data_IF_045705323226
#
_entry.id   IF_045705323226
#
_cell.length_a   1.000
_cell.length_b   1.000
_cell.length_c   1.000
_cell.angle_alpha   90.00
_cell.angle_beta   90.00
_cell.angle_gamma   90.00
#
_symmetry.space_group_name_H-M   'P 1'
#
loop_
_entity.id
_entity.type
_entity.pdbx_description
1 polymer ?
#
# COMPACT_ATOMS: atom_id res chain seq x y z
N UNK A 1 30.33 -0.56 -3.91
CA UNK A 1 29.46 -0.44 -3.29
C UNK A 1 27.89 -0.20 -3.22
N UNK A 2 27.35 -1.09 -3.21
CA UNK A 2 25.99 -1.20 -3.56
C UNK A 2 25.11 0.30 -2.86
N UNK A 3 24.36 1.23 -3.61
CA UNK A 3 23.91 2.31 -2.22
C UNK A 3 22.75 1.38 -1.81
N UNK A 4 22.20 2.10 -0.68
CA UNK A 4 21.09 2.06 0.14
C UNK A 4 19.75 2.05 -0.79
N UNK A 5 19.88 3.22 -1.63
CA UNK A 5 18.46 3.87 -1.98
C UNK A 5 18.47 2.89 -3.43
N UNK A 6 19.39 2.37 -3.94
CA UNK A 6 19.47 1.44 -4.78
C UNK A 6 18.92 -0.14 -4.64
N UNK A 7 19.56 -0.54 -3.54
CA UNK A 7 18.57 -1.59 -2.81
C UNK A 7 16.91 -1.37 -2.69
N UNK A 8 16.90 -0.37 -1.88
CA UNK A 8 15.51 0.13 -1.95
C UNK A 8 14.26 0.05 -3.06
N UNK A 9 14.56 0.90 -3.96
CA UNK A 9 14.64 1.38 -5.09
C UNK A 9 14.19 -0.50 -5.88
N UNK A 10 15.16 -0.99 -6.02
CA UNK A 10 14.94 -2.27 -6.42
C UNK A 10 14.13 -3.53 -6.28
N UNK A 11 13.48 -3.19 -4.72
CA UNK A 11 12.77 -4.14 -3.94
C UNK A 11 11.26 -3.43 -4.23
N UNK A 12 11.42 -2.18 -4.45
CA UNK A 12 10.29 -1.67 -4.35
C UNK A 12 9.43 -1.82 -5.51
N UNK A 13 10.17 -1.91 -6.51
CA UNK A 13 9.78 -1.92 -8.19
C UNK A 13 9.83 -3.41 -8.17
N UNK A 14 10.49 -4.26 -7.52
CA UNK A 14 10.27 -5.73 -7.67
C UNK A 14 8.64 -6.30 -7.37
N UNK A 15 8.37 -5.46 -5.89
CA UNK A 15 7.38 -5.59 -5.30
C UNK A 15 5.95 -5.17 -6.47
N UNK A 16 6.56 -3.97 -6.96
CA UNK A 16 5.36 -3.16 -7.77
C UNK A 16 4.94 -3.98 -9.08
N UNK A 17 6.08 -4.66 -9.42
CA UNK A 17 6.00 -5.82 -10.84
C UNK A 17 5.38 -6.63 -10.69
N UNK A 18 5.52 -7.23 -9.44
CA UNK A 18 5.36 -8.68 -8.52
C UNK A 18 3.58 -8.22 -8.63
N UNK A 19 2.90 -7.14 -7.93
CA UNK A 19 1.46 -6.69 -7.63
C UNK A 19 1.11 -6.66 -8.98
N UNK A 20 1.56 -6.32 -10.26
CA UNK A 20 0.82 -6.02 -11.56
C UNK A 20 0.52 -7.36 -12.29
N UNK A 21 1.70 -8.06 -12.37
CA UNK A 21 2.03 -9.28 -13.04
C UNK A 21 0.99 -10.09 -12.12
N UNK A 22 0.96 -10.57 -10.60
CA UNK A 22 -0.74 -11.27 -9.89
C UNK A 22 -1.60 -10.88 -10.06
N UNK A 23 -1.62 -9.57 -10.21
CA UNK A 23 -2.79 -9.01 -10.33
C UNK A 23 -3.69 -9.68 -12.15
N UNK A 24 -4.89 -10.43 -11.72
CA UNK A 24 -5.73 -11.01 -12.62
C UNK A 24 -6.33 -9.93 -13.33
N UNK A 25 -6.03 -9.80 -14.66
CA UNK A 25 -6.68 -9.11 -15.46
C UNK A 25 -7.96 -8.76 -15.68
N UNK A 26 -8.47 -7.69 -15.40
CA UNK A 26 -9.35 -7.14 -15.09
C UNK A 26 -10.51 -7.99 -15.47
N UNK A 27 -11.06 -9.07 -14.06
CA UNK A 27 -11.63 -10.15 -14.21
C UNK A 27 -13.49 -8.90 -14.76
N UNK A 28 -14.03 -9.90 -15.49
CA UNK A 28 -15.52 -9.50 -15.84
C UNK A 28 -15.96 -9.13 -14.36
N UNK A 29 -16.04 -10.04 -13.63
CA UNK A 29 -16.60 -9.91 -12.34
C UNK A 29 -16.09 -8.14 -12.09
N UNK A 30 -14.76 -8.06 -11.64
CA UNK A 30 -14.89 -6.58 -11.49
C UNK A 30 -15.53 -5.01 -11.99
N UNK A 31 -16.04 -5.47 -13.35
CA UNK A 31 -16.36 -4.83 -14.47
C UNK A 31 -18.14 -4.93 -14.46
N UNK A 32 -18.68 -5.77 -13.66
CA UNK A 32 -20.21 -5.48 -13.02
C UNK A 32 -20.46 -4.85 -11.87
N UNK A 33 -19.71 -4.45 -11.11
CA UNK A 33 -19.69 -4.17 -9.53
C UNK A 33 -19.80 -2.49 -9.87
N UNK A 34 -20.85 -2.42 -8.77
CA UNK A 34 -21.72 -1.20 -9.14
C UNK A 34 -20.79 -0.41 -7.81
N UNK A 35 -20.16 0.99 -8.40
CA UNK A 35 -19.64 1.97 -7.96
C UNK A 35 -19.87 3.16 -7.41
N UNK A 36 -19.61 3.70 -6.29
CA UNK A 36 -19.78 5.04 -5.51
C UNK A 36 -19.82 5.89 -6.46
N UNK A 37 -20.59 6.96 -6.71
CA UNK A 37 -20.81 8.44 -7.47
C UNK A 37 -20.25 8.68 -7.60
N UNK A 38 -19.41 9.03 -6.00
CA UNK A 38 -18.17 10.22 -5.33
C UNK A 38 -17.08 9.57 -6.33
N UNK A 39 -16.86 8.77 -6.60
CA UNK A 39 -15.35 8.05 -7.08
C UNK A 39 -15.04 8.44 -9.24
N UNK A 40 -15.07 9.60 -8.82
CA UNK A 40 -15.11 10.23 -10.51
C UNK A 40 -13.23 10.24 -10.62
N UNK A 41 -12.39 10.06 -10.03
CA UNK A 41 -10.99 10.21 -10.26
C UNK A 41 -10.45 9.20 -10.25
N UNK A 42 -10.72 7.84 -10.36
CA UNK A 42 -10.38 6.41 -10.57
C UNK A 42 -8.77 6.26 -11.66
N UNK A 43 -9.14 7.68 -13.13
CA UNK A 43 -7.83 7.08 -13.29
C UNK A 43 -6.40 8.16 -12.68
N UNK A 44 -7.02 8.67 -11.60
CA UNK A 44 -5.92 9.10 -10.98
C UNK A 44 -5.33 8.14 -9.82
N UNK A 45 -5.99 6.95 -9.80
CA UNK A 45 -5.48 6.04 -8.67
C UNK A 45 -4.49 5.27 -8.78
N UNK A 46 -3.85 5.06 -10.40
CA UNK A 46 -2.48 4.80 -10.54
C UNK A 46 -1.40 5.77 -9.81
N UNK A 47 -1.04 7.00 -10.35
CA UNK A 47 -0.66 7.96 -9.93
C UNK A 47 -0.49 8.21 -8.42
N UNK A 48 -1.48 8.54 -7.90
CA UNK A 48 -1.59 8.29 -6.50
C UNK A 48 -0.94 7.60 -5.43
N UNK A 49 -1.07 6.14 -6.30
CA UNK A 49 -0.05 4.87 -5.72
C UNK A 49 0.98 5.07 -5.87
N UNK A 50 1.57 5.69 -7.39
CA UNK A 50 3.07 6.00 -7.96
C UNK A 50 3.45 7.06 -6.72
N UNK A 51 2.83 8.17 -6.33
CA UNK A 51 3.52 8.93 -5.28
C UNK A 51 3.88 8.21 -3.76
N UNK A 52 2.82 7.44 -3.62
CA UNK A 52 2.49 6.80 -2.31
C UNK A 52 4.17 5.93 -2.41
N UNK A 53 3.86 4.50 -3.37
CA UNK A 53 4.87 4.42 -3.20
C UNK A 53 6.79 4.77 -3.36
N UNK A 54 6.52 6.06 -4.22
CA UNK A 54 8.04 6.87 -3.90
C UNK A 54 8.41 7.16 -3.08
N UNK A 55 7.00 7.86 -2.26
CA UNK A 55 7.45 8.46 -0.83
C UNK A 55 7.68 7.54 0.37
N UNK A 56 6.94 6.34 0.34
CA UNK A 56 6.96 4.75 1.22
C UNK A 56 8.74 4.73 0.98
N UNK A 57 9.23 4.48 -0.58
CA UNK A 57 10.64 3.98 -0.63
C UNK A 57 11.42 5.44 0.24
N UNK A 58 11.05 6.89 -0.01
CA UNK A 58 12.35 7.62 -0.12
C UNK A 58 11.99 7.74 1.74
N UNK A 59 10.84 7.69 2.49
CA UNK A 59 11.26 7.06 4.16
C UNK A 59 11.78 5.96 4.52
N UNK A 60 11.86 5.58 3.86
CA UNK A 60 12.77 3.62 4.06
C UNK A 60 14.24 3.73 3.92
N UNK A 61 14.53 5.31 2.76
CA UNK A 61 16.14 5.29 2.78
C UNK A 61 16.46 6.13 4.06
N UNK A 62 16.03 7.34 4.18
CA UNK A 62 16.32 7.81 5.56
C UNK A 62 16.16 7.09 6.56
N UNK A 63 15.26 6.01 6.96
CA UNK A 63 15.65 5.63 7.98
C UNK A 63 16.63 4.29 7.92
N UNK A 64 17.21 4.34 6.60
CA UNK A 64 18.45 3.31 6.93
C UNK A 64 19.81 3.99 6.84
N UNK A 65 19.74 5.24 6.03
CA UNK A 65 21.02 6.34 6.34
C UNK A 65 21.07 6.43 7.69
N UNK A 66 20.07 6.55 8.30
CA UNK A 66 20.02 6.74 9.89
C UNK A 66 20.64 6.44 11.38
N UNK A 67 20.70 4.95 11.01
CA UNK A 67 21.73 4.10 11.45
C UNK A 67 21.76 2.82 10.93
N UNK A 68 22.51 2.41 9.76
CA UNK A 68 22.73 1.43 8.80
C UNK A 68 23.45 0.15 9.70
N UNK A 69 23.09 -0.83 9.27
CA UNK A 69 23.54 -2.39 9.65
C UNK A 69 23.48 -2.67 11.05
N UNK A 70 22.59 -2.04 11.74
CA UNK A 70 21.73 -2.28 13.39
C UNK A 70 20.43 -3.12 13.37
N UNK A 71 20.60 -4.09 13.95
CA UNK A 71 18.92 -4.89 14.04
C UNK A 71 17.83 -4.13 13.82
N UNK A 72 17.37 -2.82 14.65
CA UNK A 72 16.58 -1.87 14.41
C UNK A 72 16.73 -1.76 13.37
N UNK A 73 17.29 -1.26 12.19
CA UNK A 73 17.27 -0.69 10.67
C UNK A 73 16.65 -2.20 10.31
N UNK A 74 16.98 -3.36 10.30
CA UNK A 74 16.37 -4.22 9.82
C UNK A 74 15.56 -5.21 9.65
N UNK A 75 14.76 -4.52 11.05
CA UNK A 75 13.62 -4.79 11.21
C UNK A 75 12.28 -3.50 11.17
N UNK A 76 13.00 -2.21 11.23
CA UNK A 76 11.99 -1.25 10.08
C UNK A 76 11.80 -1.52 8.73
N UNK A 77 13.10 -2.55 8.06
CA UNK A 77 12.96 -2.74 6.90
C UNK A 77 12.04 -3.89 5.85
N UNK A 78 11.88 -5.08 7.22
CA UNK A 78 11.32 -5.90 7.27
C UNK A 78 9.55 -5.42 7.17
N UNK A 79 9.15 -4.09 8.21
CA UNK A 79 8.19 -3.94 8.55
C UNK A 79 7.77 -2.95 7.34
N UNK A 80 8.81 -2.02 6.58
CA UNK A 80 8.17 -1.43 5.05
C UNK A 80 8.17 -2.62 4.44
N UNK A 81 8.53 -3.96 4.20
CA UNK A 81 8.69 -4.82 2.92
C UNK A 81 6.86 -5.59 3.33
N UNK A 82 6.77 -5.51 4.55
CA UNK A 82 5.40 -6.23 5.13
C UNK A 82 4.34 -5.51 4.11
N UNK A 83 4.43 -4.14 4.90
CA UNK A 83 3.61 -2.78 4.19
C UNK A 83 3.28 -2.67 2.52
N UNK A 84 4.35 -2.66 1.91
CA UNK A 84 3.95 -3.19 0.72
C UNK A 84 3.63 -4.25 0.27
N UNK A 85 3.33 -5.25 1.07
CA UNK A 85 3.44 -6.54 0.61
C UNK A 85 1.98 -6.82 0.71
N UNK A 86 1.53 -5.88 1.79
CA UNK A 86 0.21 -5.85 2.05
C UNK A 86 -0.84 -4.88 0.88
N UNK A 87 0.27 -3.81 0.89
CA UNK A 87 -0.48 -2.75 -0.16
C UNK A 87 -0.52 -3.59 -1.47
N UNK A 88 0.26 -4.53 -1.79
CA UNK A 88 0.17 -5.27 -3.39
C UNK A 88 -0.58 -6.48 -3.65
N UNK A 89 -0.79 -6.84 -2.43
CA UNK A 89 -1.90 -8.16 -2.10
C UNK A 89 -3.35 -7.95 -2.25
N UNK A 90 -3.57 -6.15 -1.37
CA UNK A 90 -4.77 -6.46 -1.84
C UNK A 90 -5.83 -6.40 -3.36
N UNK A 91 -5.32 -5.84 -3.96
CA UNK A 91 -5.77 -6.09 -5.89
C UNK A 91 -6.18 -8.07 -6.22
N UNK A 92 -5.08 -8.35 -6.14
CA UNK A 92 -5.07 -9.80 -6.04
C UNK A 92 -5.90 -10.22 -5.25
N UNK A 93 -5.97 -10.25 -4.27
CA UNK A 93 -6.76 -11.36 -2.99
C UNK A 93 -8.11 -10.84 -3.26
N UNK A 94 -8.80 -9.96 -3.62
CA UNK A 94 -9.53 -9.16 -3.62
C UNK A 94 -10.59 -9.32 -4.95
N UNK A 95 -9.39 -9.81 -5.84
CA UNK A 95 -9.91 -10.31 -7.45
C UNK A 95 -10.25 -11.62 -7.28
N UNK A 96 -9.15 -12.65 -6.77
CA UNK A 96 -9.33 -14.27 -6.53
C UNK A 96 -10.12 -14.49 -5.78
N UNK A 97 -10.62 -14.48 -4.67
CA UNK A 97 -11.38 -14.41 -3.86
C UNK A 97 -13.25 -13.67 -4.33
N UNK A 98 -13.33 -12.84 -5.38
CA UNK A 98 -14.01 -12.30 -5.81
C UNK A 98 -15.25 -11.39 -4.19
N UNK A 99 -14.46 -11.41 -3.26
CA UNK A 99 -14.88 -10.71 -2.03
C UNK A 99 -14.49 -9.20 -1.82
N UNK A 100 -15.85 -8.02 -1.63
CA UNK A 100 -14.75 -7.02 -1.44
C UNK A 100 -15.06 -6.52 0.18
N UNK A 101 -15.33 -7.32 0.99
CA UNK A 101 -15.10 -7.76 2.57
C UNK A 101 -13.21 -7.81 2.80
N UNK A 102 -13.33 -9.11 1.84
CA UNK A 102 -11.37 -9.44 1.86
C UNK A 102 -10.70 -8.21 1.20
N UNK A 103 -10.73 -7.00 0.29
CA UNK A 103 -10.48 -6.05 0.04
C UNK A 103 -10.45 -4.79 1.31
N UNK A 104 -11.63 -5.15 1.77
CA UNK A 104 -12.15 -3.76 3.05
C UNK A 104 -10.78 -4.43 4.57
N UNK A 105 -10.50 -5.47 4.47
CA UNK A 105 -9.93 -6.52 5.53
C UNK A 105 -8.63 -5.44 5.43
N UNK A 106 -7.88 -6.13 4.39
CA UNK A 106 -6.61 -5.87 3.64
C UNK A 106 -6.27 -4.55 3.62
N UNK A 107 -7.34 -3.68 3.37
CA UNK A 107 -7.00 -2.30 3.16
C UNK A 107 -6.89 -1.38 4.62
N UNK A 108 -7.48 -2.14 5.72
CA UNK A 108 -8.20 -1.85 7.09
C UNK A 108 -6.44 -2.08 7.53
N UNK A 109 -6.00 -3.70 7.49
CA UNK A 109 -4.79 -3.92 8.20
C UNK A 109 -3.32 -2.92 7.24
N UNK A 110 -3.65 -3.14 6.16
CA UNK A 110 -2.47 -1.96 6.01
C UNK A 110 -2.40 -0.88 6.51
N UNK A 111 -3.20 -0.10 6.66
CA UNK A 111 -3.67 1.56 7.08
C UNK A 111 -2.96 0.99 8.44
N UNK A 112 -3.15 0.28 9.68
CA UNK A 112 -2.76 -0.12 10.68
C UNK A 112 -1.50 -0.07 10.82
N UNK A 113 -0.75 -1.12 10.01
CA UNK A 113 0.63 -1.72 9.92
C UNK A 113 1.32 0.27 9.41
N UNK A 114 1.08 0.48 8.81
CA UNK A 114 1.68 1.80 8.10
C UNK A 114 1.07 2.94 8.99
N UNK A 115 0.62 3.10 9.92
CA UNK A 115 0.21 3.58 11.25
C UNK A 115 0.82 3.58 12.34
N UNK A 116 2.12 1.85 12.62
CA UNK A 116 2.38 1.06 13.53
C UNK A 116 4.13 1.93 12.87
N UNK A 117 4.29 1.76 11.89
CA UNK A 117 5.33 2.02 11.41
C UNK A 117 5.93 3.65 11.21
N UNK A 118 4.54 4.37 11.14
CA UNK A 118 4.80 6.23 10.99
C UNK A 118 5.06 6.55 12.49
N UNK A 119 4.22 5.71 13.22
CA UNK A 119 4.88 6.30 15.17
C UNK A 119 5.98 5.89 15.14
N UNK A 120 6.87 4.44 15.00
CA UNK A 120 7.85 4.33 15.13
C UNK A 120 8.95 4.86 14.86
N UNK A 121 9.13 5.47 13.10
CA UNK A 121 9.95 6.37 12.16
C UNK A 121 9.88 8.25 13.01
N UNK A 122 8.34 8.33 13.12
CA UNK A 122 8.74 9.54 13.81
C UNK A 122 9.60 9.87 14.91
N UNK A 123 9.84 9.19 15.77
CA UNK A 123 10.46 8.89 17.24
C UNK A 123 11.92 8.62 16.17
N UNK A 124 12.56 8.80 15.48
CA UNK A 124 13.71 8.82 14.83
C UNK A 124 13.88 10.00 14.27
N UNK A 125 13.07 10.21 12.52
CA UNK A 125 12.88 11.38 11.63
C UNK A 125 11.61 11.45 11.82
N UNK A 126 11.37 12.88 11.63
CA UNK A 126 10.40 14.02 11.39
C UNK A 126 9.14 13.49 9.76
N UNK A 127 11.35 13.93 8.90
CA UNK A 127 10.75 14.05 7.66
C UNK A 127 10.41 12.31 7.10
N UNK A 128 11.22 11.65 7.72
CA UNK A 128 10.36 9.85 7.34
C UNK A 128 8.88 9.71 7.64
N UNK A 129 8.88 10.22 8.45
CA UNK A 129 7.32 10.04 8.94
C UNK A 129 6.03 10.61 8.16
N UNK A 130 6.71 11.74 7.58
CA UNK A 130 5.96 12.69 7.10
C UNK A 130 5.64 12.06 5.75
N UNK A 131 6.53 11.68 5.29
CA UNK A 131 6.46 11.06 3.63
C UNK A 131 5.23 9.55 3.58
N UNK A 132 5.03 9.18 4.91
CA UNK A 132 4.19 8.09 5.18
C UNK A 132 2.68 8.44 5.17
N UNK A 133 2.25 10.38 5.33
CA UNK A 133 1.12 10.57 5.34
C UNK A 133 0.19 10.21 4.03
N UNK A 134 0.84 10.37 2.82
CA UNK A 134 0.23 10.11 1.69
C UNK A 134 -0.38 8.90 1.82
N UNK A 135 0.26 7.72 2.10
CA UNK A 135 -0.53 6.10 2.21
C UNK A 135 -1.67 6.59 3.61
N UNK A 136 -1.52 6.99 4.69
CA UNK A 136 -2.20 7.47 5.62
C UNK A 136 -3.40 8.02 5.49
N UNK A 137 -3.49 8.84 4.46
CA UNK A 137 -4.79 10.15 4.07
C UNK A 137 -5.33 8.98 2.91
N UNK A 138 -4.45 8.19 1.85
CA UNK A 138 -5.50 7.83 0.53
C UNK A 138 -5.99 6.04 1.35
N UNK A 139 -4.86 5.51 2.19
CA UNK A 139 -5.66 3.91 2.45
C UNK A 139 -7.17 3.78 3.05
N UNK A 140 -7.42 5.06 3.89
CA UNK A 140 -8.91 5.18 4.59
C UNK A 140 -9.86 5.27 3.24
N UNK A 141 -9.46 5.99 2.70
CA UNK A 141 -10.37 6.29 0.95
C UNK A 141 -10.33 5.07 0.37
N UNK A 142 -9.36 4.19 0.17
CA UNK A 142 -9.39 3.25 -0.43
C UNK A 142 -10.22 2.10 0.54
N UNK A 143 -9.67 2.13 1.51
CA UNK A 143 -11.10 1.13 2.84
C UNK A 143 -12.45 1.20 2.29
N UNK A 144 -12.76 2.71 2.63
CA UNK A 144 -14.04 3.07 2.49
C UNK A 144 -14.81 2.83 0.99
N UNK A 145 -14.03 3.02 -0.37
CA UNK A 145 -14.48 2.89 -1.32
C UNK A 145 -14.71 1.49 -1.07
N UNK A 146 -14.26 0.43 -0.84
CA UNK A 146 -14.52 -1.28 -1.01
C UNK A 146 -15.50 -1.51 -0.08
N UNK A 147 -15.37 -0.70 1.33
CA UNK A 147 -16.87 -1.14 1.58
C UNK A 147 -18.15 -0.80 1.28
N UNK A 148 -18.03 0.85 1.03
CA UNK A 148 -19.51 0.95 -0.08
C UNK A 148 -19.15 0.11 -0.92
N UNK A 149 -18.85 -0.06 -1.80
CA UNK A 149 -18.93 -1.07 -2.91
C UNK A 149 -19.35 -2.36 -2.58
N UNK A 150 -18.82 -2.91 -1.20
CA UNK A 150 -19.36 -4.30 -0.85
C UNK A 150 -21.14 -4.04 -0.38
N UNK A 151 -21.75 -2.72 0.29
CA UNK A 151 -22.61 -2.26 0.42
C UNK A 151 -23.75 -2.14 -1.03
N UNK A 152 -22.96 -2.22 -1.74
CA UNK A 152 -23.46 -1.86 -3.35
C UNK A 152 -23.92 -3.09 -3.80
N UNK A 153 -23.37 -3.96 -3.93
CA UNK A 153 -22.87 -5.32 -4.30
C UNK A 153 -23.19 -6.36 -3.20
N UNK A 154 -23.96 -6.71 -2.11
CA UNK A 154 -24.36 -7.48 -1.15
C UNK A 154 -24.28 -8.90 -1.75
N UNK A 155 -24.35 -9.16 -2.63
CA UNK A 155 -23.96 -10.44 -3.34
C UNK A 155 -22.21 -11.12 -4.13
N UNK A 156 -21.64 -9.70 -3.40
CA UNK A 156 -20.37 -10.01 -3.86
C UNK A 156 -19.55 -9.22 -2.34
N UNK A 157 -20.40 -9.10 -1.51
CA UNK A 157 -19.55 -8.68 -0.48
C UNK A 157 -18.26 -9.69 0.32
#
# INVERSE_FOLDING_TARGET
MIKSWMIIGSIAFLVGFIGNWITPNQSQWFRHLQRPKWLTFESAIPLIWTIIFICGAWSAYIIWEHSPNTDITRLMMGLYLLLEIFTIAYSPVMLRFRSLIAGTILGGTGLLICLLITLAVLSVSFWAALLLLPYLLWSPIGTYTTWQMSRLNPQDA
#
